data_IF_699141938928
#
_entry.id   IF_699141938928
#
_cell.length_a   1.000
_cell.length_b   1.000
_cell.length_c   1.000
_cell.angle_alpha   90.00
_cell.angle_beta   90.00
_cell.angle_gamma   90.00
#
_symmetry.space_group_name_H-M   'P 1'
#
loop_
_entity.id
_entity.type
_entity.pdbx_description
1 polymer ?
#
# COMPACT_ATOMS: atom_id res chain seq x y z
N UNK A 1 17.80 11.83 11.16
CA UNK A 1 16.65 11.29 11.48
C UNK A 1 16.20 10.46 10.81
N UNK A 2 15.31 9.19 11.52
CA UNK A 2 15.23 8.19 10.74
C UNK A 2 14.64 8.00 9.26
N UNK A 3 13.23 9.14 10.08
CA UNK A 3 12.31 9.09 8.92
C UNK A 3 11.14 8.73 8.88
N UNK A 4 11.34 7.25 9.50
CA UNK A 4 10.18 6.71 9.96
C UNK A 4 8.83 7.05 10.59
N UNK A 5 7.29 6.71 10.14
CA UNK A 5 6.68 7.49 11.14
C UNK A 5 5.51 6.70 11.01
N UNK A 6 5.35 6.19 12.61
CA UNK A 6 4.39 5.55 13.14
C UNK A 6 3.10 5.65 12.53
N UNK A 7 2.09 4.63 12.01
CA UNK A 7 1.11 4.81 11.46
C UNK A 7 -0.42 3.87 12.07
N UNK A 8 -0.03 3.33 12.68
CA UNK A 8 -0.44 2.32 13.79
C UNK A 8 -0.59 0.65 14.17
N UNK A 9 -0.97 0.08 15.21
CA UNK A 9 -0.60 -1.50 15.85
C UNK A 9 -0.44 -2.31 14.51
N UNK A 10 0.48 -3.08 15.31
CA UNK A 10 -0.08 -4.87 14.44
C UNK A 10 -1.23 -4.74 14.77
N UNK A 11 -2.32 -4.95 16.07
CA UNK A 11 -3.80 -4.93 16.25
C UNK A 11 -4.92 -4.40 15.24
N UNK A 12 -4.37 -3.08 15.16
CA UNK A 12 -5.23 -2.49 13.85
C UNK A 12 -5.01 -3.23 12.66
N UNK A 13 -3.94 -3.71 11.80
CA UNK A 13 -3.41 -3.98 10.78
C UNK A 13 -4.34 -5.23 10.84
N UNK A 14 -3.86 -6.02 12.02
CA UNK A 14 -5.03 -7.56 11.99
C UNK A 14 -6.28 -7.66 11.93
N UNK A 15 -6.94 -6.60 12.52
CA UNK A 15 -8.63 -6.71 12.56
C UNK A 15 -9.16 -5.80 11.50
N UNK A 16 -8.15 -5.02 10.67
CA UNK A 16 -8.99 -4.15 9.22
C UNK A 16 -8.30 -4.91 8.00
N UNK A 17 -7.22 -5.86 8.40
CA UNK A 17 -6.05 -6.36 6.88
C UNK A 17 -5.49 -5.07 6.80
N UNK A 18 -5.70 -3.81 6.62
CA UNK A 18 -5.26 -2.92 6.23
C UNK A 18 -4.74 -1.41 6.93
N UNK A 19 -4.07 -0.87 7.08
CA UNK A 19 -3.75 0.70 7.71
C UNK A 19 -3.70 1.90 6.41
N UNK A 20 -3.98 2.96 6.75
CA UNK A 20 -4.27 4.33 5.77
C UNK A 20 -3.57 5.19 6.98
N UNK A 21 -2.96 6.25 6.31
CA UNK A 21 -2.91 7.51 6.98
C UNK A 21 -1.87 8.19 5.85
N UNK A 22 -2.19 9.43 6.26
CA UNK A 22 -1.45 10.80 5.05
C UNK A 22 -0.26 10.98 6.19
N UNK A 23 1.02 10.54 5.21
CA UNK A 23 2.87 10.66 5.39
C UNK A 23 3.29 11.58 4.53
N UNK A 24 4.21 12.93 4.74
CA UNK A 24 4.51 13.68 4.27
C UNK A 24 3.87 13.73 2.58
N UNK A 25 2.57 14.38 3.27
CA UNK A 25 1.90 14.68 1.95
C UNK A 25 1.24 13.37 1.07
N UNK A 26 1.54 12.29 1.13
CA UNK A 26 1.10 10.62 0.32
C UNK A 26 0.27 10.30 0.88
N UNK A 27 -0.93 9.98 0.71
CA UNK A 27 -2.30 9.36 1.21
C UNK A 27 -1.11 7.41 1.46
N UNK A 28 -0.83 6.96 2.05
CA UNK A 28 -0.35 5.65 2.66
C UNK A 28 -1.53 4.67 2.88
N UNK A 29 -0.79 3.56 2.17
CA UNK A 29 -1.58 2.39 2.48
C UNK A 29 -1.01 1.30 2.75
N UNK A 30 -1.46 0.75 4.16
CA UNK A 30 -0.56 -0.83 4.19
C UNK A 30 -1.33 -1.70 4.13
N UNK A 31 -0.47 -2.78 3.57
CA UNK A 31 -1.73 -4.09 3.39
C UNK A 31 -0.88 -5.19 3.81
N UNK A 32 -1.00 -6.11 4.68
CA UNK A 32 0.03 -7.50 4.93
C UNK A 32 -0.53 -8.97 4.22
N UNK A 33 0.14 -9.32 3.09
CA UNK A 33 -0.27 -10.30 2.69
C UNK A 33 1.12 -11.34 2.31
N UNK A 34 0.56 -12.66 3.08
CA UNK A 34 1.15 -13.70 3.51
C UNK A 34 2.36 -13.51 4.19
N UNK A 35 2.07 -13.19 4.79
CA UNK A 35 3.16 -12.42 6.15
C UNK A 35 4.02 -11.51 5.95
N UNK A 36 4.00 -10.65 4.81
CA UNK A 36 4.69 -9.57 4.67
C UNK A 36 4.01 -8.45 4.16
N UNK A 37 4.53 -7.49 4.85
CA UNK A 37 4.41 -6.07 4.48
C UNK A 37 4.84 -5.39 3.34
N UNK A 38 3.47 -4.35 2.93
CA UNK A 38 3.26 -3.59 1.83
C UNK A 38 3.28 -2.33 2.03
N UNK A 39 3.86 -0.76 1.89
CA UNK A 39 3.50 0.04 1.91
C UNK A 39 3.27 0.71 0.73
N UNK A 40 2.43 1.01 0.30
CA UNK A 40 2.06 1.89 -1.07
C UNK A 40 1.35 3.02 -1.09
N UNK A 41 1.44 3.88 -2.38
CA UNK A 41 0.46 5.28 -2.18
C UNK A 41 -0.91 4.56 -2.65
N UNK A 42 -1.67 5.37 -1.79
CA UNK A 42 -3.19 4.56 -2.02
C UNK A 42 -3.92 5.45 -3.37
N UNK A 43 -3.33 5.55 -4.47
CA UNK A 43 -3.79 6.12 -6.03
C UNK A 43 -3.52 5.21 -7.10
N UNK A 44 -4.95 4.69 -7.65
CA UNK A 44 -4.09 4.14 -8.51
C UNK A 44 -3.65 5.13 -9.54
N UNK A 45 -2.98 4.79 -10.85
CA UNK A 45 -2.22 5.57 -11.22
C UNK A 45 -2.89 5.80 -12.77
N UNK A 46 -3.70 4.84 -12.85
CA UNK A 46 -4.79 5.48 -14.51
C UNK A 46 -5.44 6.63 -13.84
N UNK A 47 -6.47 6.94 -12.98
CA UNK A 47 -7.43 7.90 -12.43
C UNK A 47 -7.52 9.03 -11.15
N UNK A 48 -6.36 8.39 -10.41
CA UNK A 48 -5.90 9.23 -9.25
C UNK A 48 -6.95 8.53 -8.03
N UNK A 49 -7.55 7.50 -8.55
CA UNK A 49 -8.92 7.50 -7.52
C UNK A 49 -8.03 5.90 -6.24
N UNK A 50 -8.08 6.17 -5.00
CA UNK A 50 -8.16 5.36 -3.96
C UNK A 50 -8.39 4.01 -4.22
N UNK A 51 -7.79 3.23 -3.78
CA UNK A 51 -7.90 1.99 -4.58
C UNK A 51 -9.16 1.19 -3.31
N UNK A 52 -9.59 1.74 -2.16
CA UNK A 52 -10.53 1.27 -1.34
C UNK A 52 -10.90 -0.24 -0.66
N UNK A 53 -11.41 -0.82 -1.05
CA UNK A 53 -11.28 -2.25 -0.99
C UNK A 53 -10.73 -3.01 -1.95
N UNK A 54 -9.97 -2.65 -2.89
CA UNK A 54 -9.05 -3.63 -3.72
C UNK A 54 -9.01 -5.01 -3.09
N UNK A 55 -9.58 -5.75 -4.40
CA UNK A 55 -8.53 -7.30 -3.78
C UNK A 55 -7.04 -7.36 -4.25
N UNK A 56 -6.72 -8.22 -3.48
CA UNK A 56 -5.28 -8.37 -3.57
C UNK A 56 -4.88 -9.91 -3.48
N UNK A 57 -3.93 -10.18 -5.05
CA UNK A 57 -3.87 -11.43 -5.16
C UNK A 57 -2.66 -11.86 -5.83
N UNK A 58 -1.65 -12.45 -5.48
CA UNK A 58 -0.32 -12.89 -5.23
C UNK A 58 0.23 -11.64 -5.43
N UNK A 59 0.30 -11.16 -4.40
CA UNK A 59 1.19 -9.76 -3.90
C UNK A 59 0.43 -8.51 -5.09
N UNK A 60 -0.32 -8.68 -6.17
CA UNK A 60 -0.94 -8.06 -6.76
C UNK A 60 -2.14 -7.10 -6.24
N UNK A 61 -1.70 -5.83 -6.25
CA UNK A 61 -3.67 -4.74 -6.17
C UNK A 61 -4.31 -4.86 -7.24
N UNK A 62 -5.06 -4.83 -7.53
CA UNK A 62 -6.19 -5.04 -8.35
C UNK A 62 -7.03 -3.60 -8.47
N UNK A 63 -7.30 -2.58 -9.28
CA UNK A 63 -7.70 -1.49 -9.59
C UNK A 63 -9.34 -1.83 -9.63
N UNK A 64 -10.36 -1.97 -8.96
CA UNK A 64 -11.71 -2.08 -8.90
C UNK A 64 -12.66 -1.96 -10.05
N UNK A 65 -12.20 -0.49 -10.49
CA UNK A 65 -12.57 0.25 -11.32
C UNK A 65 -12.71 -0.40 -12.79
N UNK A 66 -11.00 -0.68 -13.21
CA UNK A 66 -10.60 -0.92 -14.64
C UNK A 66 -10.10 -2.06 -14.64
N UNK A 67 -9.57 -2.59 -13.20
CA UNK A 67 -8.95 -4.31 -13.28
C UNK A 67 -7.65 -3.97 -13.77
N UNK A 68 -6.45 -2.68 -13.33
CA UNK A 68 -5.46 -2.46 -13.58
C UNK A 68 -4.65 -3.16 -12.60
N UNK A 69 -3.61 -3.99 -12.96
CA UNK A 69 -2.82 -4.74 -11.70
C UNK A 69 -0.91 -3.87 -11.35
N UNK A 70 -1.34 -3.50 -10.31
CA UNK A 70 0.44 -3.51 -10.05
C UNK A 70 0.86 -4.27 -8.79
N UNK A 71 2.13 -4.50 -9.34
CA UNK A 71 2.92 -5.35 -7.99
C UNK A 71 3.78 -4.76 -7.31
N UNK A 72 2.46 -5.00 -5.70
CA UNK A 72 2.92 -4.79 -4.76
C UNK A 72 4.23 -4.42 -3.75
N UNK A 73 5.35 -5.81 -4.53
CA UNK A 73 6.49 -5.55 -4.29
C UNK A 73 7.80 -4.25 -4.73
N UNK A 74 7.19 -4.56 -6.23
CA UNK A 74 8.01 -3.21 -7.05
C UNK A 74 7.46 -2.15 -7.31
N UNK A 75 6.28 -1.85 -6.89
CA UNK A 75 5.36 -0.68 -7.66
C UNK A 75 4.77 -1.00 -9.00
N UNK A 76 5.18 -1.82 -9.99
CA UNK A 76 5.33 -1.82 -11.45
C UNK A 76 3.91 -2.01 -11.56
N UNK A 77 3.52 -1.28 -13.10
CA UNK A 77 1.83 -1.43 -13.42
C UNK A 77 2.13 -2.30 -14.39
N UNK A 78 1.50 -3.69 -14.20
CA UNK A 78 1.35 -5.04 -14.88
C UNK A 78 0.82 -5.25 -15.72
N UNK A 79 -0.38 -3.96 -16.18
CA UNK A 79 -1.39 -4.58 -16.79
C UNK A 79 -2.40 -3.33 -17.52
N UNK A 80 -3.15 -2.87 -18.78
CA UNK A 80 -3.75 -1.15 -18.89
C UNK A 80 -5.13 -2.08 -18.20
N UNK A 81 -5.89 -0.86 -17.88
CA UNK A 81 -4.75 0.95 -18.41
C UNK A 81 -4.03 1.44 -17.57
N UNK A 82 -3.17 0.79 -16.82
CA UNK A 82 -2.28 1.77 -15.85
C UNK A 82 -0.96 1.22 -16.77
N UNK A 83 -0.09 2.58 -16.75
CA UNK A 83 1.04 2.99 -17.47
C UNK A 83 2.06 2.94 -16.46
N UNK A 84 1.79 3.85 -15.43
CA UNK A 84 2.87 4.69 -14.55
C UNK A 84 3.19 3.61 -13.08
N UNK A 85 4.20 3.29 -13.16
CA UNK A 85 3.98 2.84 -11.72
C UNK A 85 3.73 3.04 -10.48
N UNK A 86 3.43 2.19 -9.38
CA UNK A 86 2.49 2.55 -8.09
C UNK A 86 3.94 2.93 -7.49
N UNK A 87 3.45 4.04 -6.70
CA UNK A 87 4.76 4.43 -5.25
C UNK A 87 4.88 2.91 -4.34
N UNK A 88 5.87 3.17 -4.09
CA UNK A 88 6.05 1.76 -3.09
C UNK A 88 6.85 2.81 -1.83
N UNK A 89 6.67 2.36 -0.64
CA UNK A 89 7.23 3.03 0.72
C UNK A 89 7.93 1.71 1.31
N UNK A 90 8.88 2.24 2.04
CA UNK A 90 9.76 1.22 3.28
C UNK A 90 8.68 1.39 4.04
N UNK A 91 8.50 -0.39 4.88
CA UNK A 91 7.53 -0.43 5.58
C UNK A 91 8.13 -1.51 6.85
N UNK A 92 8.26 -1.19 8.35
CA UNK A 92 8.41 -2.06 9.43
C UNK A 92 7.48 -2.38 10.68
N UNK A 93 7.85 -3.35 11.05
CA UNK A 93 7.39 -3.62 12.22
C UNK A 93 8.19 -3.36 13.29
N UNK A 94 7.81 -2.86 14.68
CA UNK A 94 8.21 -2.00 15.70
C UNK A 94 8.07 -1.78 16.78
N UNK A 95 8.24 -2.92 17.72
CA UNK A 95 7.79 -2.76 19.27
C UNK A 95 5.91 -3.02 19.14
N UNK A 96 5.36 -3.58 18.21
CA UNK A 96 3.86 -4.02 18.09
C UNK A 96 3.19 -2.64 16.85
N UNK A 97 4.56 -1.78 16.95
CA UNK A 97 3.59 -0.70 15.72
C UNK A 97 4.02 -1.15 14.55
N UNK A 98 3.26 -0.10 13.40
CA UNK A 98 3.81 -0.14 12.21
C UNK A 98 4.72 1.08 11.66
N UNK A 99 5.68 1.02 11.10
CA UNK A 99 6.04 2.76 10.53
C UNK A 99 6.70 2.21 8.87
N UNK A 100 6.19 3.32 8.42
CA UNK A 100 6.43 3.54 7.11
C UNK A 100 8.08 4.85 6.96
N UNK A 101 8.22 4.90 6.20
CA UNK A 101 9.39 5.89 5.40
C UNK A 101 8.85 6.27 3.82
N UNK A 102 8.69 7.55 3.51
CA UNK A 102 8.74 8.09 2.74
C UNK A 102 9.54 8.44 1.91
#
# INVERSE_FOLDING_TARGET
>A
MSGWTDIGSIEELAASQRLEADVDGYRVRVARVSGSLYAFEDRCTHDDSPFDDAPIEDSEIICPRHGARFCLRTGEALSPPAYEPLRIFEVRESADRIEVRT
#
